data_IF_436554701107
#
_entry.id   IF_436554701107
#
_cell.length_a   1.000
_cell.length_b   1.000
_cell.length_c   1.000
_cell.angle_alpha   90.00
_cell.angle_beta   90.00
_cell.angle_gamma   90.00
#
_symmetry.space_group_name_H-M   'P 1'
#
loop_
_entity.id
_entity.type
_entity.pdbx_description
1 polymer ?
#
# COMPACT_ATOMS: atom_id res chain seq x y z
N UNK A 1 -3.98 -3.07 23.59
CA UNK A 1 -3.35 -2.11 23.19
C UNK A 1 -2.41 -2.55 22.21
N UNK A 2 -1.78 -3.27 22.53
CA UNK A 2 -0.66 -3.50 21.58
C UNK A 2 -1.10 -4.75 21.21
N UNK A 3 -1.52 -5.39 21.66
CA UNK A 3 -2.28 -7.17 20.62
C UNK A 3 -2.87 -6.52 18.88
N UNK A 4 -3.40 -5.06 18.75
CA UNK A 4 -3.51 -4.60 17.47
C UNK A 4 -2.69 -4.65 16.45
N UNK A 5 -1.53 -4.51 16.93
CA UNK A 5 -0.63 -4.55 15.67
C UNK A 5 0.12 -5.42 15.62
N UNK A 6 -0.01 -6.38 16.50
CA UNK A 6 0.20 -7.90 16.17
C UNK A 6 -0.79 -8.62 15.03
N UNK A 7 -1.76 -8.40 15.00
CA UNK A 7 -2.83 -8.98 14.49
C UNK A 7 -2.61 -8.48 12.80
N UNK A 8 -2.08 -7.18 11.87
CA UNK A 8 -1.67 -6.63 11.21
C UNK A 8 -0.75 -7.29 10.16
N UNK A 9 -0.96 -8.30 10.11
CA UNK A 9 0.13 -9.45 9.69
C UNK A 9 0.08 -9.20 8.15
N UNK A 10 -0.18 -7.93 7.37
CA UNK A 10 -0.34 -7.47 6.28
C UNK A 10 0.97 -6.48 6.03
N UNK A 11 1.95 -7.30 5.26
CA UNK A 11 2.96 -6.77 4.74
C UNK A 11 3.38 -4.83 4.88
N UNK A 12 4.04 -4.76 6.10
CA UNK A 12 4.66 -3.06 6.07
C UNK A 12 5.54 -3.17 4.91
N UNK A 13 5.30 -2.19 3.97
CA UNK A 13 6.71 -1.92 2.99
C UNK A 13 7.30 -0.61 3.75
N UNK A 14 7.93 -0.26 4.17
CA UNK A 14 8.75 0.80 4.72
C UNK A 14 9.73 1.20 3.30
N UNK A 15 9.30 1.95 2.25
CA UNK A 15 9.45 2.91 1.27
C UNK A 15 9.94 3.78 1.83
N UNK A 16 11.67 3.22 2.42
CA UNK A 16 12.55 4.33 2.89
C UNK A 16 13.03 5.42 1.94
N UNK A 17 12.17 6.70 1.53
CA UNK A 17 12.53 7.55 1.14
C UNK A 17 13.01 8.74 2.49
N UNK A 18 13.96 9.06 2.41
CA UNK A 18 14.81 9.95 3.42
C UNK A 18 13.85 11.25 3.02
N UNK A 19 13.50 12.36 2.93
CA UNK A 19 12.73 13.48 2.94
C UNK A 19 13.48 14.46 4.18
N UNK A 20 14.31 15.65 3.42
CA UNK A 20 14.62 16.49 4.80
C UNK A 20 13.38 17.09 5.03
N UNK A 21 13.06 16.89 6.20
CA UNK A 21 11.49 17.85 6.51
C UNK A 21 10.30 16.97 6.21
N UNK A 22 9.88 15.85 6.91
CA UNK A 22 8.55 14.84 6.87
C UNK A 22 8.69 13.99 7.03
N UNK A 23 8.04 13.08 8.43
CA UNK A 23 7.86 11.53 8.32
C UNK A 23 6.99 10.92 7.89
N UNK A 24 6.66 10.36 7.07
CA UNK A 24 5.75 9.68 6.17
C UNK A 24 5.02 8.35 6.91
N UNK A 25 4.12 8.26 7.25
CA UNK A 25 3.42 7.71 7.75
C UNK A 25 2.69 6.53 7.12
N UNK A 26 2.96 5.47 6.58
CA UNK A 26 2.12 4.41 5.76
C UNK A 26 1.18 3.39 6.22
N UNK A 27 -0.24 3.30 6.46
CA UNK A 27 -0.29 2.35 6.75
C UNK A 27 -1.58 1.37 6.19
N UNK A 28 -1.18 0.46 6.34
CA UNK A 28 -1.65 -0.97 4.90
C UNK A 28 -3.20 -0.80 5.45
N UNK A 29 -3.86 -0.38 4.67
CA UNK A 29 -5.42 -0.76 5.19
C UNK A 29 -6.03 -2.15 4.25
N UNK A 30 -6.97 -3.36 4.57
CA UNK A 30 -7.53 -4.43 4.17
C UNK A 30 -8.84 -3.66 2.78
N UNK A 31 -8.40 -4.28 1.72
CA UNK A 31 -10.04 -3.95 0.61
C UNK A 31 -11.24 -3.71 0.93
N UNK A 32 -11.28 -4.98 2.25
CA UNK A 32 -12.72 -5.29 2.66
C UNK A 32 -13.41 -3.96 3.92
N UNK A 33 -12.45 -3.09 3.72
CA UNK A 33 -12.82 -2.06 4.57
C UNK A 33 -13.35 -0.62 4.24
N UNK A 34 -14.67 -0.35 4.59
CA UNK A 34 -15.35 0.57 4.11
C UNK A 34 -15.01 2.10 3.93
N UNK A 35 -14.91 3.04 2.68
CA UNK A 35 -14.41 4.28 3.10
C UNK A 35 -14.58 5.06 3.94
N UNK A 36 -15.59 4.71 4.90
CA UNK A 36 -16.31 5.58 6.13
C UNK A 36 -15.29 4.61 7.35
N UNK A 37 -14.78 3.54 7.45
CA UNK A 37 -13.79 2.76 8.45
C UNK A 37 -12.74 3.14 7.78
N UNK A 38 -12.37 3.66 6.85
CA UNK A 38 -10.54 3.96 7.13
C UNK A 38 -10.59 5.40 7.06
N UNK A 39 -11.70 6.57 7.29
CA UNK A 39 -11.37 7.57 7.54
C UNK A 39 -11.46 7.48 9.12
N UNK A 40 -12.24 6.99 9.42
CA UNK A 40 -12.12 6.79 11.24
C UNK A 40 -10.99 6.48 11.94
N UNK A 41 -10.15 5.59 10.91
CA UNK A 41 -9.02 4.86 11.74
C UNK A 41 -8.02 6.24 11.41
N UNK A 42 -8.02 6.57 10.29
CA UNK A 42 -7.28 7.55 10.36
C UNK A 42 -7.29 9.07 11.41
N UNK A 43 -8.47 9.47 11.77
CA UNK A 43 -8.92 9.78 12.98
C UNK A 43 -8.56 9.95 14.36
N UNK A 44 -8.64 8.17 14.29
CA UNK A 44 -8.01 7.88 15.35
C UNK A 44 -6.70 7.99 15.65
N UNK A 45 -5.86 7.65 14.98
CA UNK A 45 -4.81 7.81 14.97
C UNK A 45 -3.73 9.06 15.04
N UNK A 46 -4.45 10.33 14.03
CA UNK A 46 -4.40 12.09 14.32
C UNK A 46 -4.61 12.10 15.66
N UNK A 47 -5.71 11.42 16.48
CA UNK A 47 -6.38 11.78 18.11
C UNK A 47 -4.98 10.90 18.45
N UNK A 48 -4.73 9.89 18.67
CA UNK A 48 -3.86 9.00 19.43
C UNK A 48 -2.61 10.24 19.47
N UNK A 49 -1.51 10.37 18.39
CA UNK A 49 -0.57 11.42 18.30
C UNK A 49 -0.99 12.87 18.71
N UNK A 50 -2.45 13.16 18.55
CA UNK A 50 -2.28 14.64 19.45
C UNK A 50 -2.52 14.97 20.91
N UNK A 51 -2.49 13.51 21.45
CA UNK A 51 -2.87 13.04 22.78
C UNK A 51 -1.41 13.12 23.31
N UNK A 52 0.11 12.24 22.80
CA UNK A 52 1.37 12.34 22.90
C UNK A 52 2.10 13.83 22.72
N UNK A 53 1.67 14.34 21.41
CA UNK A 53 2.35 15.87 21.22
C UNK A 53 1.35 16.47 20.67
N UNK A 54 0.65 17.61 21.00
CA UNK A 54 -0.59 18.39 20.14
C UNK A 54 0.36 18.99 19.19
N UNK A 55 2.02 19.42 19.30
CA UNK A 55 2.64 20.15 18.35
C UNK A 55 2.95 19.45 17.25
N UNK A 56 2.88 17.90 17.48
CA UNK A 56 3.21 17.15 16.35
C UNK A 56 1.61 16.97 15.13
N UNK A 57 2.14 17.42 14.63
CA UNK A 57 1.27 17.21 13.25
C UNK A 57 1.19 16.53 11.84
N UNK A 58 1.36 15.39 11.68
CA UNK A 58 2.81 14.84 10.79
C UNK A 58 1.16 14.73 9.72
N UNK A 59 1.50 14.79 8.35
CA UNK A 59 1.01 14.37 6.77
C UNK A 59 1.01 13.34 6.94
N UNK A 60 -0.32 12.38 6.14
CA UNK A 60 -0.21 11.31 6.14
C UNK A 60 -1.00 10.63 4.48
N UNK A 61 -0.08 9.24 4.38
CA UNK A 61 -0.72 8.63 3.26
C UNK A 61 -1.08 7.29 3.10
N UNK A 62 -2.62 7.62 2.70
CA UNK A 62 -3.34 5.94 3.34
C UNK A 62 -2.85 5.09 1.99
N UNK A 63 -2.40 4.26 1.92
CA UNK A 63 -2.29 2.79 1.05
C UNK A 63 -2.75 1.81 1.31
N UNK A 64 -4.31 1.25 0.26
CA UNK A 64 -4.80 0.14 0.53
C UNK A 64 -3.90 -1.12 -0.43
N UNK A 65 -3.93 -2.48 0.49
CA UNK A 65 -3.03 -3.35 -0.70
C UNK A 65 -3.47 -4.43 -0.97
N UNK A 66 -4.29 -4.73 -2.05
CA UNK A 66 -5.24 -5.92 -2.43
C UNK A 66 -4.09 -7.17 -2.49
N UNK A 67 -4.47 -8.10 -1.91
CA UNK A 67 -3.23 -9.29 -2.54
C UNK A 67 -4.53 -10.19 -3.11
N UNK A 68 -5.70 -10.43 -3.06
CA UNK A 68 -6.47 -11.28 -3.47
C UNK A 68 -7.36 -10.74 -4.81
N UNK A 69 -6.76 -10.75 -6.09
CA UNK A 69 -7.02 -10.31 -7.29
C UNK A 69 -6.92 -10.83 -8.34
N UNK A 70 -8.17 -10.98 -9.33
CA UNK A 70 -7.83 -12.00 -10.42
C UNK A 70 -7.24 -11.81 -11.43
N UNK A 71 -6.10 -10.34 -11.41
CA UNK A 71 -5.08 -9.74 -11.97
C UNK A 71 -3.90 -10.67 -11.98
N UNK A 72 -3.35 -11.23 -13.50
CA UNK A 72 -2.17 -11.25 -13.39
C UNK A 72 -0.64 -11.00 -14.67
N UNK A 73 0.31 -10.67 -14.24
CA UNK A 73 1.18 -9.88 -14.95
C UNK A 73 2.29 -10.84 -15.59
N UNK A 74 2.54 -10.76 -16.61
CA UNK A 74 3.98 -11.33 -17.52
C UNK A 74 5.04 -10.88 -18.14
N UNK A 75 6.28 -11.22 -18.32
CA UNK A 75 6.97 -10.81 -18.75
C UNK A 75 7.01 -11.70 -20.37
N UNK A 76 7.29 -10.71 -21.67
CA UNK A 76 7.51 -11.70 -22.82
C UNK A 76 6.02 -11.96 -23.49
N UNK A 77 6.59 -12.72 -24.77
CA UNK A 77 5.30 -12.26 -25.81
C UNK A 77 4.77 -13.73 -25.97
N UNK A 78 3.11 -13.52 -25.57
CA UNK A 78 2.58 -15.41 -26.25
C UNK A 78 3.09 -16.61 -25.11
N UNK A 79 3.98 -17.36 -26.25
CA UNK A 79 4.32 -18.16 -25.86
C UNK A 79 5.59 -18.79 -24.79
N UNK A 80 6.19 -17.10 -24.63
CA UNK A 80 7.36 -17.45 -23.53
C UNK A 80 6.64 -15.91 -22.31
N UNK A 81 5.47 -16.86 -22.09
CA UNK A 81 5.17 -15.55 -20.44
C UNK A 81 6.16 -16.16 -19.61
N UNK A 82 7.04 -15.32 -18.98
CA UNK A 82 7.66 -15.21 -17.45
C UNK A 82 6.87 -14.64 -16.32
N UNK A 83 7.66 -14.66 -15.15
CA UNK A 83 7.10 -13.94 -14.02
C UNK A 83 7.51 -12.59 -14.16
N UNK A 84 7.06 -11.30 -13.40
CA UNK A 84 7.52 -10.56 -13.61
C UNK A 84 8.35 -10.30 -12.19
N UNK A 85 10.47 -9.68 -12.66
CA UNK A 85 11.36 -9.88 -11.13
C UNK A 85 10.61 -8.32 -10.70
N UNK A 86 11.22 -8.82 -9.12
CA UNK A 86 10.95 -7.89 -8.54
C UNK A 86 11.41 -6.65 -8.96
N UNK A 87 11.20 -5.14 -8.28
CA UNK A 87 10.93 -3.75 -8.09
C UNK A 87 10.02 -3.81 -9.57
N UNK A 88 9.24 -4.86 -10.59
CA UNK A 88 8.31 -4.32 -11.41
C UNK A 88 7.36 -3.57 -10.89
N UNK A 89 7.09 -2.16 -11.89
CA UNK A 89 5.58 -1.75 -11.01
C UNK A 89 5.03 -1.71 -12.79
N UNK A 90 3.80 -1.77 -12.40
CA UNK A 90 2.51 -1.61 -13.50
C UNK A 90 1.68 -0.44 -12.84
N UNK A 91 1.84 1.02 -13.47
CA UNK A 91 0.83 2.09 -12.92
C UNK A 91 0.02 3.00 -13.96
N UNK A 92 0.08 2.06 -15.19
CA UNK A 92 -1.24 2.70 -16.73
C UNK A 92 -1.21 0.91 -17.05
N UNK A 93 -2.60 1.83 -17.86
CA UNK A 93 -3.49 0.80 -18.79
C UNK A 93 -4.14 0.09 -18.34
N UNK A 94 -3.84 -0.50 -17.17
CA UNK A 94 -4.70 -1.72 -16.38
C UNK A 94 -5.12 -1.29 -14.74
N UNK A 95 -4.83 -0.08 -14.68
CA UNK A 95 -5.02 0.91 -13.64
C UNK A 95 -6.24 1.55 -13.67
N UNK A 96 -7.42 1.52 -12.56
CA UNK A 96 -8.31 2.12 -12.34
C UNK A 96 -8.71 3.98 -12.62
N UNK A 97 -9.32 4.32 -13.74
CA UNK A 97 -8.96 5.93 -13.59
C UNK A 97 -9.61 6.49 -12.54
N UNK A 98 -8.79 7.81 -12.23
CA UNK A 98 -9.42 8.49 -11.64
C UNK A 98 -8.52 8.59 -10.17
N UNK A 99 -7.77 7.26 -10.04
CA UNK A 99 -7.61 6.77 -8.73
C UNK A 99 -5.84 6.85 -9.10
N UNK A 100 -4.83 6.95 -8.03
CA UNK A 100 -3.49 6.45 -7.82
C UNK A 100 -3.57 5.12 -7.34
N UNK A 101 -3.34 4.32 -8.36
CA UNK A 101 -3.52 3.01 -8.23
C UNK A 101 -2.32 2.34 -9.12
N UNK A 102 -1.12 0.85 -8.18
CA UNK A 102 -0.13 0.56 -9.14
C UNK A 102 -0.13 -0.71 -8.43
N UNK A 103 0.50 -1.83 -9.05
CA UNK A 103 0.87 -3.02 -9.01
C UNK A 103 2.72 -3.27 -8.57
N UNK A 104 2.87 -4.19 -7.68
CA UNK A 104 4.02 -3.81 -7.64
C UNK A 104 4.52 -5.58 -7.42
N UNK A 105 5.97 -5.97 -8.03
CA UNK A 105 6.21 -7.11 -7.33
C UNK A 105 7.58 -6.66 -6.22
N UNK A 106 7.15 -7.26 -4.87
CA UNK A 106 8.18 -6.95 -4.03
C UNK A 106 8.96 -8.42 -3.46
N UNK A 107 8.85 -9.55 -4.08
CA UNK A 107 9.84 -10.59 -3.59
C UNK A 107 9.90 -11.45 -4.84
N UNK A 108 10.82 -12.02 -4.46
CA UNK A 108 11.19 -13.34 -5.89
C UNK A 108 9.64 -14.29 -5.32
N UNK A 109 9.74 -14.88 -6.56
CA UNK A 109 8.84 -16.17 -6.52
C UNK A 109 9.85 -17.79 -6.44
N UNK A 110 9.18 -18.12 -4.66
CA UNK A 110 10.06 -19.25 -5.06
C UNK A 110 9.07 -20.83 -5.96
N UNK A 111 8.08 -20.29 -6.26
CA UNK A 111 7.05 -21.68 -6.80
C UNK A 111 6.05 -21.27 -7.70
N UNK A 112 5.45 -21.63 -8.93
CA UNK A 112 4.50 -20.54 -9.45
C UNK A 112 4.57 -19.44 -10.31
N UNK A 113 2.97 -18.85 -10.47
CA UNK A 113 2.71 -17.58 -11.58
C UNK A 113 2.93 -16.33 -10.21
N UNK A 114 3.58 -15.68 -10.06
CA UNK A 114 3.42 -14.41 -9.38
C UNK A 114 2.14 -13.85 -9.55
N UNK A 115 1.83 -13.16 -8.13
CA UNK A 115 1.00 -12.18 -8.07
C UNK A 115 1.02 -11.40 -7.32
N UNK A 116 1.56 -10.06 -8.36
CA UNK A 116 1.62 -8.69 -7.74
C UNK A 116 0.78 -8.12 -7.12
N UNK A 117 0.46 -7.40 -5.40
CA UNK A 117 -0.77 -6.81 -4.81
C UNK A 117 -0.79 -5.79 -6.08
N UNK A 118 -2.13 -5.22 -5.93
CA UNK A 118 -2.59 -3.94 -5.60
C UNK A 118 -2.31 -3.13 -5.04
N UNK A 119 -1.78 -1.85 -5.25
CA UNK A 119 -1.85 -0.97 -3.91
C UNK A 119 -2.92 0.29 -4.97
N UNK A 120 -3.88 1.01 -3.70
CA UNK A 120 -4.20 2.02 -3.88
C UNK A 120 -4.61 3.01 -2.85
N UNK A 121 -3.63 4.34 -3.71
CA UNK A 121 -3.48 5.25 -2.67
C UNK A 121 -5.24 6.05 -2.46
N UNK A 122 -5.70 6.22 -1.16
CA UNK A 122 -6.82 6.75 -0.75
C UNK A 122 -6.85 8.24 -0.06
N UNK A 123 -5.53 8.67 0.02
CA UNK A 123 -4.89 9.71 0.61
C UNK A 123 -3.85 9.86 0.36
N UNK A 124 -3.32 11.20 -0.34
CA UNK A 124 -2.12 11.65 -0.15
C UNK A 124 -1.78 12.88 0.46
N UNK A 125 -1.32 13.34 1.66
CA UNK A 125 -1.35 14.98 2.28
C UNK A 125 0.09 15.03 2.34
N UNK A 126 1.13 14.71 1.73
CA UNK A 126 2.72 15.12 1.50
C UNK A 126 2.71 15.72 0.44
N UNK A 127 1.73 15.81 -0.97
CA UNK A 127 1.59 16.23 -2.19
C UNK A 127 0.88 17.62 -1.99
#
# INVERSE_FOLDING_TARGET
MEDYFQSLSGDFLPIHRTPSQGHETFKGVNENVSRAAKNNELEAIRHAISQIDPKYAPSFTLVITTKRHNKRFFMGNGDQAANTVPGTVIDRDVTRAGVTQFFMQSHFPLLGTVKMPQYDVLLDEAH
#
